data_IF_084123016244
#
_entry.id   IF_084123016244
#
_cell.length_a   1.000
_cell.length_b   1.000
_cell.length_c   1.000
_cell.angle_alpha   90.00
_cell.angle_beta   90.00
_cell.angle_gamma   90.00
#
_symmetry.space_group_name_H-M   'P 1'
#
loop_
_entity.id
_entity.type
_entity.pdbx_description
1 polymer ?
#
# COMPACT_ATOMS: atom_id res chain seq x y z
N UNK A 1 71.22 -17.44 -18.75
CA UNK A 1 70.81 -18.30 -18.88
C UNK A 1 69.71 -17.35 -18.84
N UNK A 2 68.89 -17.50 -20.72
CA UNK A 2 67.76 -17.57 -21.08
C UNK A 2 66.77 -17.37 -20.72
N UNK A 3 66.37 -16.20 -21.30
CA UNK A 3 65.16 -15.87 -22.88
C UNK A 3 63.64 -16.07 -22.36
N UNK A 4 62.89 -15.19 -22.21
CA UNK A 4 61.60 -15.40 -22.75
C UNK A 4 60.48 -13.82 -23.34
N UNK A 5 60.74 -13.15 -24.65
CA UNK A 5 59.84 -12.30 -24.88
C UNK A 5 58.20 -12.80 -24.74
N UNK A 6 57.25 -11.89 -24.95
CA UNK A 6 56.10 -11.89 -26.02
C UNK A 6 55.56 -10.69 -25.97
N UNK A 7 55.47 -9.38 -26.69
CA UNK A 7 54.54 -8.25 -26.56
C UNK A 7 53.23 -8.86 -27.16
N UNK A 8 52.31 -7.60 -26.46
CA UNK A 8 51.31 -7.31 -27.31
C UNK A 8 51.03 -6.42 -26.99
N UNK A 9 51.07 -5.06 -27.79
CA UNK A 9 50.82 -3.59 -27.86
C UNK A 9 49.03 -3.91 -28.44
N UNK A 10 48.40 -3.06 -27.63
CA UNK A 10 47.27 -2.67 -28.42
C UNK A 10 47.22 -1.56 -28.57
N UNK A 11 46.75 -0.78 -29.60
CA UNK A 11 47.27 0.51 -30.51
C UNK A 11 45.32 1.59 -30.13
N UNK A 12 45.70 2.44 -30.23
CA UNK A 12 44.93 3.25 -30.21
C UNK A 12 43.74 3.92 -30.87
N UNK A 13 42.32 3.99 -30.53
CA UNK A 13 41.77 4.88 -31.60
C UNK A 13 40.44 5.45 -30.59
N UNK A 14 40.87 6.78 -30.73
CA UNK A 14 39.96 7.62 -30.22
C UNK A 14 39.30 9.05 -30.88
N UNK A 15 38.09 8.89 -30.86
CA UNK A 15 36.93 9.51 -31.68
C UNK A 15 35.22 9.70 -30.96
N UNK A 16 35.28 11.11 -30.85
CA UNK A 16 34.46 11.62 -29.91
C UNK A 16 33.37 12.28 -31.75
N UNK A 17 31.82 11.98 -31.27
CA UNK A 17 31.10 13.02 -32.09
C UNK A 17 30.33 14.03 -30.93
N UNK A 18 30.53 15.34 -31.63
CA UNK A 18 29.84 16.97 -30.74
C UNK A 18 28.39 16.46 -30.90
N UNK A 19 28.00 16.94 -30.02
CA UNK A 19 26.63 17.95 -29.65
C UNK A 19 25.77 18.18 -30.57
N UNK A 20 24.62 17.92 -31.27
CA UNK A 20 23.92 18.50 -32.39
C UNK A 20 22.82 18.65 -31.26
N UNK A 21 22.11 20.03 -30.65
CA UNK A 21 21.02 20.43 -30.55
C UNK A 21 20.20 20.63 -30.86
N UNK A 22 18.97 19.78 -31.05
CA UNK A 22 17.56 19.91 -31.87
C UNK A 22 16.50 19.72 -30.45
N UNK A 23 15.80 21.15 -30.13
CA UNK A 23 14.57 20.76 -29.35
C UNK A 23 13.28 20.53 -29.44
N UNK A 24 12.48 20.53 -28.85
CA UNK A 24 10.89 19.99 -28.66
C UNK A 24 11.12 18.67 -28.09
N UNK A 25 10.41 18.64 -26.82
CA UNK A 25 9.05 19.01 -26.34
C UNK A 25 8.86 18.73 -24.67
N UNK A 26 8.63 19.37 -23.49
CA UNK A 26 8.33 19.50 -22.28
C UNK A 26 7.64 18.46 -22.07
N UNK A 27 6.87 16.81 -21.81
CA UNK A 27 6.29 16.49 -21.18
C UNK A 27 6.66 15.94 -19.95
N UNK A 28 6.96 17.05 -19.15
CA UNK A 28 6.16 16.84 -17.82
C UNK A 28 5.12 16.53 -17.40
N UNK A 29 4.33 15.15 -17.90
CA UNK A 29 3.24 14.64 -17.56
C UNK A 29 3.46 14.25 -16.31
N UNK A 30 3.48 14.78 -14.94
CA UNK A 30 2.68 14.33 -13.77
C UNK A 30 1.74 13.15 -13.90
N UNK A 31 2.47 12.18 -13.37
CA UNK A 31 2.45 10.90 -12.70
C UNK A 31 1.83 11.19 -11.60
N UNK A 32 0.44 11.94 -11.67
CA UNK A 32 -0.23 11.93 -10.55
C UNK A 32 -0.67 10.49 -10.48
N UNK A 33 -0.37 10.23 -9.03
CA UNK A 33 -0.45 9.05 -8.50
C UNK A 33 -1.89 8.79 -8.75
N UNK A 34 -1.92 7.66 -10.04
CA UNK A 34 -3.42 7.27 -9.86
C UNK A 34 -3.47 5.89 -8.99
N UNK A 35 -4.06 6.57 -7.59
CA UNK A 35 -4.54 5.90 -6.57
C UNK A 35 -5.52 5.48 -7.46
N UNK A 36 -5.61 3.94 -7.70
CA UNK A 36 -6.60 3.19 -8.15
C UNK A 36 -7.48 3.21 -6.70
N UNK A 37 -8.58 4.01 -6.92
CA UNK A 37 -9.31 3.88 -5.63
C UNK A 37 -9.60 2.68 -5.07
N UNK A 38 -8.98 2.15 -4.04
CA UNK A 38 -9.14 1.10 -3.83
C UNK A 38 -10.39 1.07 -2.97
N UNK A 39 -10.87 -0.22 -3.93
CA UNK A 39 -12.74 0.06 -3.35
C UNK A 39 -13.20 -0.17 -1.96
N UNK A 40 -13.59 0.88 -1.45
CA UNK A 40 -13.96 0.54 0.26
C UNK A 40 -15.19 -0.17 0.05
N UNK A 41 -15.98 -0.91 1.21
CA UNK A 41 -16.62 -1.74 1.52
C UNK A 41 -16.81 -1.59 3.41
N UNK A 42 -17.94 -1.25 3.14
CA UNK A 42 -18.70 -0.80 4.59
C UNK A 42 -19.11 -1.44 5.40
N UNK A 43 -19.17 -1.99 6.74
CA UNK A 43 -19.93 -2.40 7.63
C UNK A 43 -20.13 -1.76 8.53
N UNK A 44 -20.89 -2.51 9.89
CA UNK A 44 -21.32 -2.14 11.01
C UNK A 44 -21.35 -3.55 11.93
N UNK A 45 -21.02 -3.15 13.07
CA UNK A 45 -20.62 -4.05 14.18
C UNK A 45 -20.26 -3.53 15.66
N UNK A 46 -19.75 -4.83 16.49
CA UNK A 46 -20.04 -3.99 17.90
C UNK A 46 -18.29 -4.41 17.76
N UNK A 47 -17.45 -3.61 19.02
CA UNK A 47 -16.06 -3.88 18.90
C UNK A 47 -15.74 -4.22 20.36
N UNK A 48 -15.48 -5.86 20.21
CA UNK A 48 -15.09 -6.18 20.97
C UNK A 48 -13.73 -6.35 22.26
N UNK A 49 -12.69 -5.89 21.74
CA UNK A 49 -11.80 -5.88 21.43
C UNK A 49 -10.74 -4.82 20.82
N UNK A 50 -9.69 -3.79 21.50
CA UNK A 50 -9.00 -2.68 20.49
C UNK A 50 -7.62 -3.47 21.36
N UNK A 51 -6.87 -3.78 19.93
CA UNK A 51 -5.13 -3.88 20.68
C UNK A 51 -4.42 -2.85 19.64
N UNK A 52 -3.69 -1.66 20.27
CA UNK A 52 -2.94 -1.09 19.34
C UNK A 52 -1.44 -1.30 19.73
N UNK A 53 -1.13 -2.44 20.11
CA UNK A 53 0.16 -2.70 19.72
C UNK A 53 0.43 -3.67 18.80
N UNK A 54 -0.49 -3.97 18.39
CA UNK A 54 -0.81 -5.19 17.57
C UNK A 54 -1.46 -4.45 15.99
N UNK A 55 -1.99 -3.08 16.04
CA UNK A 55 -2.75 -2.60 15.28
C UNK A 55 -3.74 -3.23 14.66
N UNK A 56 -4.46 -3.72 15.28
CA UNK A 56 -6.04 -4.42 15.72
C UNK A 56 -7.27 -4.39 16.15
N UNK A 57 -8.30 -4.38 15.87
CA UNK A 57 -9.30 -3.98 16.33
C UNK A 57 -10.29 -5.43 16.15
N UNK A 58 -10.95 -6.37 17.24
CA UNK A 58 -11.61 -7.26 16.86
C UNK A 58 -13.48 -6.95 17.00
N UNK A 59 -13.86 -6.88 15.73
CA UNK A 59 -15.22 -6.52 15.91
C UNK A 59 -16.09 -8.13 15.31
N UNK A 60 -17.37 -7.98 15.83
CA UNK A 60 -18.31 -8.91 15.63
C UNK A 60 -19.52 -7.93 14.80
N UNK A 61 -19.07 -8.51 13.43
CA UNK A 61 -19.62 -7.44 12.39
C UNK A 61 -21.35 -7.89 11.85
N UNK A 62 -22.18 -6.95 11.05
CA UNK A 62 -23.40 -8.09 10.08
C UNK A 62 -22.75 -8.34 8.61
N UNK A 63 -23.43 -8.74 8.18
CA UNK A 63 -23.38 -8.25 6.45
C UNK A 63 -22.51 -7.85 6.07
N UNK A 64 -21.77 -8.01 5.24
CA UNK A 64 -20.90 -7.10 4.20
C UNK A 64 -21.50 -7.20 2.59
N UNK A 65 -22.55 -6.86 2.20
CA UNK A 65 -22.53 -7.81 1.13
C UNK A 65 -22.15 -7.53 -0.07
N UNK A 66 -20.74 -5.83 -0.04
CA UNK A 66 -20.06 -6.19 -1.33
C UNK A 66 -18.80 -6.87 -1.50
N UNK A 67 -18.68 -7.53 -0.21
CA UNK A 67 -17.68 -8.42 0.02
C UNK A 67 -18.20 -10.36 0.19
N UNK A 68 -19.67 -10.14 0.33
CA UNK A 68 -20.40 -11.27 0.05
C UNK A 68 -19.69 -12.19 1.88
N UNK A 69 -19.79 -11.38 2.42
CA UNK A 69 -19.31 -12.06 3.98
C UNK A 69 -20.81 -11.97 4.68
N UNK A 70 -21.08 -13.37 5.42
CA UNK A 70 -21.86 -13.00 6.49
C UNK A 70 -21.43 -12.36 7.58
N UNK A 71 -22.30 -12.21 8.59
CA UNK A 71 -22.19 -11.71 9.92
C UNK A 71 -21.41 -12.71 10.32
N UNK A 72 -20.19 -11.99 11.00
CA UNK A 72 -19.87 -12.90 12.04
C UNK A 72 -18.12 -11.81 12.95
N UNK A 73 -17.54 -12.55 13.52
CA UNK A 73 -16.62 -12.31 14.52
C UNK A 73 -15.20 -12.07 13.81
N UNK A 74 -14.20 -10.81 13.55
CA UNK A 74 -13.38 -11.10 13.18
C UNK A 74 -12.31 -9.89 13.37
N UNK A 75 -10.79 -10.36 13.20
CA UNK A 75 -10.21 -8.93 13.57
C UNK A 75 -9.47 -8.52 12.18
N UNK A 76 -9.83 -7.08 12.69
CA UNK A 76 -9.46 -6.26 11.41
C UNK A 76 -8.32 -5.35 11.58
N UNK A 77 -7.07 -5.48 10.49
CA UNK A 77 -5.94 -4.48 10.84
C UNK A 77 -6.11 -2.95 10.49
N UNK A 78 -5.43 -2.57 11.03
CA UNK A 78 -5.32 -0.82 10.80
C UNK A 78 -3.81 -0.55 9.84
N UNK A 79 -3.66 0.19 9.26
CA UNK A 79 -2.46 0.67 8.71
C UNK A 79 -1.98 2.10 9.98
N UNK A 80 -2.95 2.88 10.42
CA UNK A 80 -2.38 3.96 11.47
C UNK A 80 -3.71 3.45 12.52
N UNK A 81 -3.15 3.71 13.25
CA UNK A 81 -3.64 3.17 15.00
C UNK A 81 -4.96 4.67 14.97
N UNK A 82 -4.27 5.80 14.69
CA UNK A 82 -5.10 6.80 14.58
C UNK A 82 -6.89 6.84 14.48
N UNK A 83 -6.65 5.89 13.35
CA UNK A 83 -8.30 5.27 12.92
C UNK A 83 -9.18 4.53 14.23
N UNK A 84 -7.92 4.10 15.28
CA UNK A 84 -8.81 3.55 16.85
C UNK A 84 -9.01 4.35 17.45
N UNK A 85 -8.53 5.28 17.78
CA UNK A 85 -8.67 6.45 18.43
C UNK A 85 -10.30 7.05 18.98
N UNK A 86 -10.70 7.23 20.45
CA UNK A 86 -11.71 6.84 20.79
C UNK A 86 -12.45 6.01 21.00
N UNK A 87 -12.24 4.47 20.27
CA UNK A 87 -12.62 3.61 19.76
C UNK A 87 -12.86 2.50 21.46
N UNK A 88 -13.55 2.09 21.91
CA UNK A 88 -13.73 1.18 23.17
C UNK A 88 -14.39 0.00 22.99
N UNK A 89 -14.28 -0.93 23.34
CA UNK A 89 -14.91 -2.29 23.89
C UNK A 89 -16.22 -1.92 24.22
N UNK A 90 -17.30 -2.56 23.52
CA UNK A 90 -18.68 -2.99 23.84
C UNK A 90 -19.69 -1.77 23.02
N UNK A 91 -18.83 -0.50 22.09
CA UNK A 91 -19.40 0.26 21.25
C UNK A 91 -20.17 -0.18 19.50
N UNK A 92 -21.51 0.23 19.19
CA UNK A 92 -21.81 0.05 18.38
C UNK A 92 -20.93 0.84 16.96
N UNK A 93 -20.59 0.04 16.19
CA UNK A 93 -19.48 1.23 15.18
C UNK A 93 -20.04 1.17 13.24
N UNK A 94 -20.34 2.11 12.68
CA UNK A 94 -19.85 1.96 11.29
C UNK A 94 -18.66 2.29 10.95
N UNK A 95 -17.69 1.05 10.11
CA UNK A 95 -16.73 1.24 9.66
C UNK A 95 -16.42 0.67 7.96
N UNK A 96 -15.60 1.26 7.61
CA UNK A 96 -15.16 1.04 5.91
C UNK A 96 -13.68 0.23 5.98
N UNK A 97 -13.42 -1.04 5.32
CA UNK A 97 -12.54 -1.53 4.78
C UNK A 97 -12.21 -1.26 3.40
N UNK A 98 -10.39 -1.83 3.39
CA UNK A 98 -10.10 -1.64 1.82
C UNK A 98 -9.80 -2.93 1.41
N UNK A 99 -9.93 -3.75 0.36
CA UNK A 99 -9.09 -4.92 -0.08
C UNK A 99 -7.30 -4.15 -0.71
N UNK A 100 -6.46 -4.63 -0.24
CA UNK A 100 -5.10 -4.48 -1.02
C UNK A 100 -4.55 -5.63 -1.44
N UNK A 101 -5.10 -6.63 -1.11
CA UNK A 101 -4.61 -8.10 -1.65
C UNK A 101 -5.23 -9.51 -1.70
N UNK A 102 -5.27 -10.48 -1.63
CA UNK A 102 -5.43 -11.60 -2.00
C UNK A 102 -6.07 -12.12 -0.21
N UNK A 103 -7.04 -11.72 0.33
CA UNK A 103 -7.42 -11.70 2.00
C UNK A 103 -6.93 -10.82 2.66
N UNK A 104 -6.18 -9.69 2.47
CA UNK A 104 -6.00 -8.41 2.83
C UNK A 104 -7.22 -7.41 2.81
N UNK A 105 -7.75 -7.22 4.16
CA UNK A 105 -8.68 -5.96 4.32
C UNK A 105 -8.18 -5.13 5.47
N UNK A 106 -7.90 -3.89 5.38
CA UNK A 106 -7.43 -3.01 6.37
C UNK A 106 -8.61 -2.06 6.67
N UNK A 107 -9.00 -1.79 7.63
CA UNK A 107 -9.82 -0.87 8.07
C UNK A 107 -9.21 0.79 8.11
N UNK A 108 -9.93 1.49 6.97
CA UNK A 108 -9.75 2.72 7.14
C UNK A 108 -10.28 3.76 7.71
N UNK A 109 -11.61 3.46 8.00
CA UNK A 109 -12.33 4.17 8.72
C UNK A 109 -13.18 3.74 9.66
N UNK A 110 -13.43 3.77 11.49
CA UNK A 110 -14.37 3.42 11.79
C UNK A 110 -15.15 4.40 13.30
N UNK A 111 -16.13 5.12 13.25
CA UNK A 111 -17.07 5.38 13.62
C UNK A 111 -17.75 5.02 14.96
N UNK A 112 -18.45 5.34 16.20
CA UNK A 112 -19.29 4.81 17.23
C UNK A 112 -20.59 5.71 16.88
N UNK A 113 -21.49 4.52 16.50
CA UNK A 113 -23.17 4.84 16.35
C UNK A 113 -23.17 5.54 18.01
N UNK A 114 -24.02 6.54 17.71
CA UNK A 114 -24.91 6.96 18.68
C UNK A 114 -25.95 6.25 19.23
#
# INVERSE_FOLDING_TARGET
>A
MQRTTISLSILLLATAPAVTLAGTHSHDMNRAEMHASARSHSGQGVVNKVDLQSNKVNLTHGPIPSLGWPGMTMGFKVKDTAVLQGIKPGQRVTFEVVNEGPKQYFLTRITPQK
#
